data_IF_385532088783
#
_entry.id   IF_385532088783
#
_cell.length_a   1.000
_cell.length_b   1.000
_cell.length_c   1.000
_cell.angle_alpha   90.00
_cell.angle_beta   90.00
_cell.angle_gamma   90.00
#
_symmetry.space_group_name_H-M   'P 1'
#
loop_
_entity.id
_entity.type
_entity.pdbx_description
1 polymer ?
#
# COMPACT_ATOMS: atom_id res chain seq x y z
N UNK A 1 -14.12 -16.16 5.58
CA UNK A 1 -13.79 -15.03 6.57
C UNK A 1 -12.67 -14.49 6.20
N UNK A 2 -11.76 -13.10 6.28
CA UNK A 2 -10.75 -13.58 6.06
C UNK A 2 -9.96 -13.98 7.96
N UNK A 3 -8.64 -14.09 7.40
CA UNK A 3 -8.28 -14.81 8.66
C UNK A 3 -7.89 -13.88 9.89
N UNK A 4 -7.48 -13.96 10.92
CA UNK A 4 -7.07 -13.66 11.93
C UNK A 4 -6.01 -12.73 11.63
N UNK A 5 -5.08 -12.64 10.47
CA UNK A 5 -4.10 -12.40 10.43
C UNK A 5 -4.37 -11.26 9.11
N UNK A 6 -5.15 -10.20 8.93
CA UNK A 6 -5.55 -9.57 8.20
C UNK A 6 -6.24 -7.87 8.35
N UNK A 7 -5.52 -7.21 8.25
CA UNK A 7 -6.15 -5.71 7.98
C UNK A 7 -6.99 -5.63 6.69
N UNK A 8 -8.37 -5.27 6.98
CA UNK A 8 -9.12 -4.88 5.73
C UNK A 8 -10.17 -3.35 6.16
N UNK A 9 -9.43 -3.09 4.69
CA UNK A 9 -10.69 -1.59 5.04
C UNK A 9 -10.82 -1.13 3.45
N UNK A 10 -12.21 -1.14 3.64
CA UNK A 10 -13.27 -0.84 2.01
C UNK A 10 -13.79 0.53 2.32
N UNK A 11 -13.51 1.24 1.17
CA UNK A 11 -13.46 2.95 1.42
C UNK A 11 -14.15 3.16 0.19
N UNK A 12 -14.56 4.55 -0.46
CA UNK A 12 -14.86 5.04 -1.57
C UNK A 12 -13.53 6.42 -1.89
N UNK A 13 -13.55 6.04 -3.49
CA UNK A 13 -12.79 7.45 -4.09
C UNK A 13 -13.66 8.10 -4.57
N UNK A 14 -13.58 9.42 -4.93
CA UNK A 14 -14.50 10.12 -6.01
C UNK A 14 -14.12 9.96 -7.03
N UNK A 15 -13.17 9.31 -7.73
CA UNK A 15 -12.29 8.44 -8.96
C UNK A 15 -12.96 7.41 -9.34
N UNK A 16 -13.29 7.57 -10.78
CA UNK A 16 -13.36 6.22 -11.50
C UNK A 16 -12.45 5.15 -11.06
N UNK A 17 -12.43 3.81 -10.89
CA UNK A 17 -11.30 2.80 -10.89
C UNK A 17 -9.67 3.02 -11.73
N UNK A 18 -10.00 4.10 -13.09
CA UNK A 18 -8.68 3.60 -13.62
C UNK A 18 -8.24 5.29 -12.79
N UNK A 19 -8.60 6.11 -13.04
CA UNK A 19 -8.21 7.10 -12.65
C UNK A 19 -7.14 6.97 -10.82
N UNK A 20 -8.25 6.13 -9.74
CA UNK A 20 -8.11 5.77 -8.60
C UNK A 20 -7.03 4.61 -8.97
N UNK A 21 -6.92 3.72 -9.89
CA UNK A 21 -5.28 2.84 -9.84
C UNK A 21 -4.77 3.73 -10.00
N UNK A 22 -4.26 4.63 -11.19
CA UNK A 22 -3.25 5.05 -11.77
C UNK A 22 -2.71 6.25 -10.45
N UNK A 23 -3.87 6.99 -9.45
CA UNK A 23 -3.08 7.57 -8.19
C UNK A 23 -2.47 6.32 -7.45
N UNK A 24 -3.23 5.57 -7.31
CA UNK A 24 -2.63 4.46 -6.32
C UNK A 24 -1.42 3.75 -6.79
N UNK A 25 -1.26 3.58 -8.08
CA UNK A 25 0.14 2.91 -8.54
C UNK A 25 1.07 4.03 -9.32
N UNK A 26 0.89 4.30 -10.02
CA UNK A 26 1.44 5.66 -10.86
C UNK A 26 2.06 6.58 -10.16
N UNK A 27 1.19 7.26 -8.98
CA UNK A 27 1.54 8.72 -8.50
C UNK A 27 1.49 7.91 -6.78
N UNK A 28 2.28 7.17 -6.61
CA UNK A 28 2.23 6.72 -4.93
C UNK A 28 3.34 7.89 -4.59
N UNK A 29 4.14 8.34 -4.52
CA UNK A 29 4.59 9.77 -4.35
C UNK A 29 3.90 10.83 -3.62
N UNK A 30 3.06 11.01 -4.06
CA UNK A 30 2.20 12.17 -4.36
C UNK A 30 1.73 12.21 -3.21
N UNK A 31 0.96 10.91 -2.66
CA UNK A 31 -0.07 11.12 -1.52
C UNK A 31 0.80 9.64 -0.69
N UNK A 32 1.19 9.09 -0.45
CA UNK A 32 1.88 8.68 0.29
C UNK A 32 2.85 9.44 1.69
N UNK A 33 2.54 9.07 2.94
CA UNK A 33 3.02 10.02 3.85
C UNK A 33 4.40 9.54 4.41
N UNK A 34 5.48 10.66 4.22
CA UNK A 34 6.93 10.21 4.35
C UNK A 34 6.71 9.96 6.00
N UNK A 35 6.36 10.40 6.70
CA UNK A 35 6.06 9.50 8.33
C UNK A 35 5.84 7.86 8.24
N UNK A 36 5.62 7.37 7.28
CA UNK A 36 5.21 6.21 6.98
C UNK A 36 6.24 5.26 6.36
N UNK A 37 7.02 5.55 5.84
CA UNK A 37 7.99 5.55 4.93
C UNK A 37 9.56 4.31 5.70
N UNK A 38 10.20 3.88 5.55
CA UNK A 38 11.42 3.20 5.51
C UNK A 38 12.58 4.36 5.71
N UNK A 39 12.52 5.78 5.51
CA UNK A 39 13.85 6.76 5.39
C UNK A 39 13.24 7.56 6.15
N UNK A 40 11.99 7.82 6.76
CA UNK A 40 11.77 8.56 7.63
C UNK A 40 11.50 9.81 7.32
N UNK A 41 12.30 11.08 7.71
CA UNK A 41 12.86 12.42 7.03
C UNK A 41 13.46 12.69 6.51
N UNK A 42 14.27 11.64 5.82
CA UNK A 42 15.27 11.72 4.01
C UNK A 42 14.03 10.88 3.36
N UNK A 43 12.78 10.42 3.30
CA UNK A 43 12.30 10.48 2.38
C UNK A 43 12.46 11.26 1.20
N UNK A 44 12.31 10.55 0.17
CA UNK A 44 12.84 11.75 -1.00
C UNK A 44 10.94 11.20 -2.54
N UNK A 45 11.49 10.23 -2.31
CA UNK A 45 10.13 9.67 -3.62
C UNK A 45 9.93 8.06 -3.52
N UNK A 46 8.40 7.69 -3.83
CA UNK A 46 8.38 6.21 -3.96
C UNK A 46 7.79 5.63 -5.50
N UNK A 47 8.04 4.36 -5.92
CA UNK A 47 7.39 4.37 -7.23
C UNK A 47 7.26 2.79 -7.18
N UNK A 48 6.27 2.31 -7.76
CA UNK A 48 5.73 0.93 -8.01
C UNK A 48 5.90 0.65 -9.55
N UNK A 49 6.68 -0.58 -9.76
CA UNK A 49 6.58 -1.11 -11.07
C UNK A 49 5.68 -2.06 -11.41
N UNK A 50 4.49 -1.62 -12.05
CA UNK A 50 2.96 -2.23 -12.11
C UNK A 50 2.86 -3.30 -12.96
N UNK A 51 4.36 -4.21 -12.92
CA UNK A 51 4.47 -5.34 -13.86
C UNK A 51 4.27 -6.48 -12.91
N UNK A 52 3.90 -7.49 -13.22
CA UNK A 52 4.09 -9.36 -12.76
C UNK A 52 5.83 -9.26 -12.61
N UNK A 53 6.45 -9.11 -10.85
CA UNK A 53 7.72 -9.36 -10.68
C UNK A 53 8.34 -8.23 -10.52
N UNK A 54 7.43 -7.06 -10.72
CA UNK A 54 8.09 -5.25 -10.62
C UNK A 54 8.31 -5.12 -9.02
N UNK A 55 9.25 -3.94 -8.56
CA UNK A 55 9.81 -3.54 -7.55
C UNK A 55 8.43 -2.48 -7.01
N UNK A 56 8.53 -2.41 -5.67
CA UNK A 56 7.99 -1.55 -4.77
C UNK A 56 9.26 -1.00 -4.34
N UNK A 57 9.33 0.62 -4.88
CA UNK A 57 11.00 1.01 -4.27
C UNK A 57 10.56 2.45 -3.60
N UNK A 58 11.29 2.80 -2.31
CA UNK A 58 11.84 4.00 -1.80
C UNK A 58 12.78 5.08 -2.27
N UNK A 59 13.02 6.20 -2.12
CA UNK A 59 14.16 6.38 -2.23
C UNK A 59 14.54 8.00 -1.39
N UNK A 60 15.33 8.12 -0.64
CA UNK A 60 16.08 8.83 0.09
C UNK A 60 16.88 9.58 -0.52
N UNK A 61 16.84 11.31 0.47
CA UNK A 61 17.86 12.26 -0.22
C UNK A 61 18.85 12.16 -0.58
N UNK A 62 19.63 11.10 0.12
CA UNK A 62 21.07 10.35 -0.18
C UNK A 62 21.30 9.60 -1.16
N UNK A 63 20.39 9.47 -2.09
CA UNK A 63 20.03 8.61 -3.38
C UNK A 63 20.44 6.64 -3.07
N UNK A 64 20.24 6.40 -1.95
CA UNK A 64 19.72 5.22 -1.31
C UNK A 64 18.37 4.66 -1.75
N UNK A 65 18.27 3.35 -1.96
CA UNK A 65 16.85 2.39 -2.66
C UNK A 65 16.70 1.41 -1.95
N UNK A 66 15.26 1.64 -1.52
CA UNK A 66 15.01 0.71 -0.16
C UNK A 66 14.06 -0.32 -0.84
N UNK A 67 14.02 -1.64 -1.32
CA UNK A 67 12.72 -2.18 -1.96
C UNK A 67 12.37 -2.49 -0.47
N UNK A 68 10.74 -2.29 -0.70
CA UNK A 68 9.76 -2.54 0.33
C UNK A 68 9.49 -3.63 -0.41
N UNK A 69 8.78 -4.08 -1.31
CA UNK A 69 7.94 -4.95 -1.96
C UNK A 69 8.08 -5.37 -3.52
N UNK A 70 7.17 -5.92 -3.96
CA UNK A 70 7.32 -6.89 -5.05
C UNK A 70 5.71 -7.01 -5.54
N UNK A 71 5.86 -6.45 -6.96
CA UNK A 71 4.11 -6.86 -7.21
C UNK A 71 4.08 -8.37 -7.81
N UNK A 72 3.04 -8.60 -7.45
CA UNK A 72 2.49 -10.60 -7.21
C UNK A 72 1.63 -10.59 -8.30
N UNK A 73 0.89 -9.58 -8.82
CA UNK A 73 -0.35 -9.93 -9.63
C UNK A 73 -0.44 -8.49 -10.47
N UNK A 74 -0.72 -8.26 -11.02
CA UNK A 74 -1.48 -6.15 -11.42
C UNK A 74 -2.14 -6.75 -12.89
N UNK A 75 -3.53 -6.44 -12.57
CA UNK A 75 -4.52 -6.15 -13.82
C UNK A 75 -4.96 -4.68 -13.76
N UNK A 76 -4.94 -3.95 -14.88
CA UNK A 76 -5.41 -2.49 -14.44
C UNK A 76 -6.54 -2.71 -15.30
N UNK A 77 -7.57 -1.88 -14.77
CA UNK A 77 -7.18 -0.97 -13.75
C UNK A 77 -8.13 -1.70 -12.32
N UNK A 78 -8.37 -2.88 -12.63
CA UNK A 78 -8.98 -3.82 -11.51
C UNK A 78 -8.68 -4.24 -10.04
N UNK A 79 -7.34 -5.05 -10.08
CA UNK A 79 -6.65 -5.41 -8.87
C UNK A 79 -5.12 -5.15 -8.99
N UNK A 80 -4.35 -4.99 -8.08
CA UNK A 80 -3.11 -5.53 -7.80
C UNK A 80 -2.95 -6.14 -6.72
N UNK A 81 -1.49 -7.15 -6.78
CA UNK A 81 -1.27 -7.50 -5.23
C UNK A 81 0.09 -7.28 -4.97
N UNK A 82 0.76 -7.23 -3.66
CA UNK A 82 1.82 -7.35 -3.52
C UNK A 82 2.88 -7.84 -2.58
N UNK A 83 3.70 -8.07 -2.50
CA UNK A 83 4.59 -8.65 -1.52
C UNK A 83 5.11 -7.62 -0.51
N UNK A 84 4.84 -8.10 0.81
CA UNK A 84 5.01 -6.69 1.65
C UNK A 84 6.14 -7.31 2.58
N UNK A 85 7.51 -6.66 2.38
CA UNK A 85 8.70 -7.11 2.62
C UNK A 85 8.97 -5.82 4.09
N UNK A 86 7.96 -5.42 4.44
CA UNK A 86 8.60 -4.57 5.76
C UNK A 86 7.95 -5.24 6.63
N UNK A 87 8.79 -5.51 7.93
CA UNK A 87 8.35 -6.10 9.11
C UNK A 87 7.89 -4.80 10.26
N UNK A 88 7.22 -5.36 11.45
CA UNK A 88 6.88 -5.12 12.55
C UNK A 88 7.70 -3.64 13.60
N UNK A 89 9.58 -3.48 13.13
CA UNK A 89 10.01 -2.94 13.75
C UNK A 89 10.54 -1.96 12.49
N UNK A 90 9.28 -1.66 11.30
CA UNK A 90 10.24 -1.00 10.12
C UNK A 90 11.22 -1.40 9.48
N UNK A 91 12.01 -2.63 9.75
CA UNK A 91 12.43 -3.32 9.00
C UNK A 91 12.39 -3.57 7.64
N UNK A 92 13.31 -4.03 7.04
CA UNK A 92 13.21 -5.13 5.78
C UNK A 92 13.48 -6.60 5.86
N UNK A 93 12.34 -7.29 5.55
CA UNK A 93 12.17 -8.21 5.29
C UNK A 93 12.84 -9.34 4.49
N UNK A 94 13.78 -10.18 4.66
CA UNK A 94 14.95 -10.12 3.67
C UNK A 94 14.07 -11.61 2.94
N UNK A 95 13.53 -12.52 3.97
CA UNK A 95 12.70 -13.73 2.99
C UNK A 95 11.37 -13.29 2.51
N UNK A 96 11.40 -13.74 1.33
CA UNK A 96 10.07 -13.42 0.39
C UNK A 96 9.12 -14.13 1.07
N UNK A 97 9.36 -15.67 1.63
CA UNK A 97 8.34 -16.58 2.03
C UNK A 97 7.67 -15.93 3.29
N UNK A 98 8.41 -15.10 4.12
CA UNK A 98 7.61 -14.85 5.51
C UNK A 98 7.03 -13.49 5.27
N UNK A 99 7.12 -12.93 4.05
CA UNK A 99 7.04 -11.50 3.00
C UNK A 99 5.08 -11.98 3.45
N UNK A 100 4.41 -10.85 4.11
CA UNK A 100 3.04 -10.32 4.50
C UNK A 100 2.47 -9.90 2.99
N UNK A 101 0.96 -10.23 2.52
CA UNK A 101 0.74 -10.05 1.31
C UNK A 101 -0.48 -8.11 1.30
N UNK A 102 -0.54 -7.39 0.56
CA UNK A 102 -1.27 -6.15 0.44
C UNK A 102 -1.85 -6.80 -1.08
N UNK A 103 -3.28 -6.67 -1.11
CA UNK A 103 -4.42 -6.96 -2.57
C UNK A 103 -5.50 -5.85 -2.34
N UNK A 104 -5.54 -5.09 -3.43
CA UNK A 104 -6.03 -3.93 -3.38
C UNK A 104 -7.35 -4.45 -4.59
N UNK A 105 -8.84 -3.94 -4.33
CA UNK A 105 -8.86 -4.24 -5.46
C UNK A 105 -10.08 -2.75 -5.64
N UNK A 106 -10.45 -2.39 -6.98
CA UNK A 106 -11.09 -1.25 -7.49
C UNK A 106 -12.44 -1.65 -7.91
N UNK A 107 -13.44 -1.25 -7.66
CA UNK A 107 -14.75 -1.50 -8.51
C UNK A 107 -15.39 -0.18 -9.15
N UNK A 108 -16.62 -0.39 -9.28
CA UNK A 108 -16.66 0.69 -9.76
C UNK A 108 -18.15 1.14 -8.79
N UNK A 109 -18.30 2.66 -8.21
CA UNK A 109 -18.91 2.83 -7.50
C UNK A 109 -19.88 4.18 -7.76
N UNK A 110 -21.05 4.27 -8.91
CA UNK A 110 -21.85 5.06 -9.73
C UNK A 110 -20.86 5.43 -11.01
N UNK A 111 -21.24 6.83 -11.53
CA UNK A 111 -20.46 7.24 -12.62
C UNK A 111 -19.48 7.99 -12.59
N UNK A 112 -18.34 8.21 -11.31
CA UNK A 112 -17.62 9.50 -11.13
C UNK A 112 -16.34 8.41 -9.67
N UNK A 113 -17.20 7.30 -9.24
CA UNK A 113 -16.46 6.61 -8.14
C UNK A 113 -16.16 5.34 -8.35
N UNK A 114 -15.12 4.93 -7.26
CA UNK A 114 -14.42 3.54 -7.11
C UNK A 114 -14.97 3.29 -5.81
N UNK A 115 -15.58 2.29 -5.39
CA UNK A 115 -15.11 1.42 -4.28
C UNK A 115 -13.56 0.66 -3.88
N UNK A 116 -13.04 0.82 -3.19
CA UNK A 116 -11.80 0.24 -2.89
C UNK A 116 -11.83 -0.97 -1.87
N UNK A 117 -11.76 -2.00 -2.05
CA UNK A 117 -11.17 -2.81 -1.02
C UNK A 117 -10.09 -3.46 -0.84
N UNK A 118 -9.00 -2.70 0.75
CA UNK A 118 -7.78 -2.97 0.71
C UNK A 118 -7.71 -4.03 2.12
N UNK A 119 -6.98 -5.09 1.75
CA UNK A 119 -6.49 -6.34 2.12
C UNK A 119 -5.33 -6.24 2.31
N UNK A 120 -4.42 -6.00 3.92
CA UNK A 120 -3.11 -6.61 3.88
C UNK A 120 -3.40 -8.08 4.73
N UNK A 121 -2.40 -8.93 4.92
CA UNK A 121 -2.42 -10.36 5.41
C UNK A 121 -1.50 -11.05 5.31
N UNK A 122 -1.03 -12.41 5.86
CA UNK A 122 -0.30 -13.24 5.92
C UNK A 122 0.27 -12.81 6.88
N UNK A 123 0.51 -11.81 7.46
CA UNK A 123 1.14 -11.49 9.33
C UNK A 123 1.77 -12.70 9.77
N UNK A 124 0.94 -14.01 10.32
CA UNK A 124 0.98 -15.46 10.77
C UNK A 124 2.49 -15.82 10.38
N UNK A 125 3.20 -15.53 9.08
CA UNK A 125 4.57 -16.31 8.68
C UNK A 125 5.53 -15.60 9.88
N UNK A 126 5.18 -14.42 10.71
CA UNK A 126 6.06 -13.68 10.76
C UNK A 126 6.07 -13.65 12.45
N UNK A 127 7.27 -13.58 13.67
CA UNK A 127 7.43 -14.27 14.56
C UNK A 127 6.20 -12.87 15.64
N UNK A 128 6.27 -11.98 15.15
CA UNK A 128 5.51 -11.15 16.57
C UNK A 128 4.33 -10.78 15.05
N UNK A 129 3.33 -11.46 14.71
CA UNK A 129 2.04 -11.39 13.55
C UNK A 129 1.35 -10.52 14.28
N UNK A 130 1.03 -10.60 15.41
CA UNK A 130 0.07 -9.51 16.13
C UNK A 130 0.02 -8.32 16.79
N UNK A 131 1.69 -8.06 16.85
CA UNK A 131 2.03 -6.61 16.95
C UNK A 131 2.34 -5.95 15.85
N UNK A 132 2.40 -6.63 14.91
CA UNK A 132 2.90 -6.12 13.29
C UNK A 132 0.94 -5.49 12.58
N UNK A 133 0.03 -6.33 13.38
CA UNK A 133 -1.34 -6.24 13.08
C UNK A 133 -1.73 -4.90 14.00
N UNK A 134 -1.33 -4.58 15.21
CA UNK A 134 -1.69 -4.07 15.57
C UNK A 134 -1.03 -1.93 15.16
N UNK A 135 0.00 -2.67 15.06
CA UNK A 135 0.69 -0.99 14.43
C UNK A 135 -0.06 -1.33 13.17
N UNK A 136 -0.36 -1.37 12.29
CA UNK A 136 -0.74 -1.56 10.70
C UNK A 136 -1.98 -0.79 10.95
N UNK A 137 -2.33 -1.50 11.80
CA UNK A 137 -4.34 -0.81 12.10
C UNK A 137 -4.19 0.25 12.86
N UNK A 138 -3.13 0.92 13.57
CA UNK A 138 -3.06 2.06 14.33
C UNK A 138 -2.92 3.45 13.68
N UNK A 139 -2.82 4.10 14.42
CA UNK A 139 -3.06 5.93 13.87
C UNK A 139 -1.85 6.02 13.18
N UNK A 140 -0.99 5.20 13.04
CA UNK A 140 0.55 5.44 11.74
C UNK A 140 0.77 4.28 11.42
N UNK A 141 -0.50 3.76 11.15
CA UNK A 141 -0.52 2.48 10.24
C UNK A 141 -1.52 3.12 8.72
N UNK A 142 -1.96 1.87 8.70
CA UNK A 142 -2.91 2.28 7.30
C UNK A 142 -3.50 3.28 7.30
N UNK A 143 -4.70 3.01 8.42
CA UNK A 143 -6.03 4.49 8.62
C UNK A 143 -5.08 5.57 8.22
N UNK A 144 -4.08 5.80 8.73
CA UNK A 144 -3.59 7.36 7.93
C UNK A 144 -2.80 7.61 6.78
N UNK A 145 -2.35 6.34 6.57
CA UNK A 145 -1.84 6.37 4.80
C UNK A 145 -3.27 6.45 3.56
N UNK A 146 -4.14 5.39 4.17
CA UNK A 146 -5.31 5.57 3.18
C UNK A 146 -6.24 6.91 3.49
N UNK A 147 -6.26 7.35 4.81
CA UNK A 147 -6.44 8.82 4.68
C UNK A 147 -5.95 9.91 3.61
N UNK A 148 -4.87 10.22 3.55
CA UNK A 148 -3.90 10.88 2.72
C UNK A 148 -4.14 10.16 1.34
N UNK A 149 -4.38 9.05 0.24
CA UNK A 149 -5.18 8.35 -0.61
C UNK A 149 -5.92 9.22 -0.68
N UNK A 150 -7.24 9.02 0.33
CA UNK A 150 -8.79 9.77 -0.21
C UNK A 150 -8.63 11.16 -0.18
N UNK A 151 -7.72 12.00 0.95
CA UNK A 151 -7.62 13.80 0.71
C UNK A 151 -6.96 13.59 -0.37
N UNK A 152 -6.07 13.38 -1.30
CA UNK A 152 -5.70 13.68 -2.72
C UNK A 152 -6.67 13.31 -3.43
N UNK A 153 -7.27 12.43 -3.74
CA UNK A 153 -8.28 11.94 -4.40
C UNK A 153 -9.46 12.72 -4.38
N UNK A 154 -9.90 13.52 -3.28
CA UNK A 154 -11.15 14.58 -3.03
C UNK A 154 -10.68 15.64 -3.36
N UNK A 155 -9.13 16.19 -3.73
CA UNK A 155 -8.72 17.02 -4.14
C UNK A 155 -8.35 17.35 -5.71
N UNK A 156 -8.28 16.05 -6.18
CA UNK A 156 -8.56 16.22 -7.18
C UNK A 156 -10.07 16.16 -8.11
N UNK A 157 -11.03 15.51 -7.46
CA UNK A 157 -12.21 15.59 -8.39
C UNK A 157 -12.78 17.18 -7.82
N UNK A 158 -12.58 17.58 -6.84
CA UNK A 158 -13.26 19.07 -6.48
C UNK A 158 -12.24 20.43 -7.96
#
# INVERSE_FOLDING_TARGET
>A
MPGEDAFIETFTLPLVPEDAFSLFIDEASVWWPSACTLSDDTFDRMAIDPSPGGRCVEFDHHGNMFVWGRVLEVERPTRIAISWHITADLGLQANAVDASRLRIRFEPQGTTGSAITFVHQGLKNQADWQAHLERLSGARGWPSILGALQAEAARRAG
#
